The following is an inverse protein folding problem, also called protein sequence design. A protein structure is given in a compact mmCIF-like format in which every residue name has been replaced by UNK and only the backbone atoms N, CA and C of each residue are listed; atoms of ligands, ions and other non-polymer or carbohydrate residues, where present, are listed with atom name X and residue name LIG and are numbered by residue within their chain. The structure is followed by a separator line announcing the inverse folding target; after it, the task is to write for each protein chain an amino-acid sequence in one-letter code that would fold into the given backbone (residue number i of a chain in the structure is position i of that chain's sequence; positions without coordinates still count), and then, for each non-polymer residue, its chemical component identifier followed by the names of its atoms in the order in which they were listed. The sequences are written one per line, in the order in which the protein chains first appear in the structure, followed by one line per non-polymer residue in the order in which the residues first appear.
data_IF_326841724480
#
_entry.id   IF_326841724480
#
_cell.length_a   1.000
_cell.length_b   1.000
_cell.length_c   1.000
_cell.angle_alpha   90.00
_cell.angle_beta   90.00
_cell.angle_gamma   90.00
#
_symmetry.space_group_name_H-M   'P 1'
#
loop_
_entity.id
_entity.type
_entity.pdbx_description
1 polymer ?
#
# COMPACT_ATOMS: atom_id res chain seq x y z
N UNK A 1 -33.58 50.06 -28.09
CA UNK A 1 -32.03 49.11 -28.08
C UNK A 1 -32.51 48.02 -27.49
N UNK A 2 -31.64 46.92 -28.76
CA UNK A 2 -31.71 45.80 -28.39
C UNK A 2 -29.79 45.37 -28.08
N UNK A 3 -30.06 44.01 -27.29
CA UNK A 3 -28.76 43.71 -26.71
C UNK A 3 -27.66 43.47 -27.57
N UNK A 4 -27.46 43.67 -29.46
CA UNK A 4 -26.55 42.76 -30.00
C UNK A 4 -25.52 43.92 -30.23
N UNK A 5 -25.72 45.37 -29.85
CA UNK A 5 -24.64 45.98 -30.20
C UNK A 5 -23.07 45.74 -30.02
N UNK A 6 -23.16 44.98 -28.84
CA UNK A 6 -21.56 45.35 -27.67
C UNK A 6 -20.72 43.90 -28.85
N UNK A 7 -21.61 42.78 -29.22
CA UNK A 7 -20.73 41.59 -29.83
C UNK A 7 -20.42 42.12 -31.13
N UNK A 8 -20.73 43.20 -32.28
CA UNK A 8 -20.32 43.35 -33.23
C UNK A 8 -19.37 44.54 -32.93
N UNK A 9 -19.00 45.19 -32.06
CA UNK A 9 -18.28 45.99 -31.71
C UNK A 9 -16.69 45.54 -31.26
N UNK A 10 -16.94 44.23 -30.62
CA UNK A 10 -15.71 43.53 -30.63
C UNK A 10 -14.64 43.18 -32.18
N UNK A 11 -13.54 44.05 -32.45
CA UNK A 11 -13.07 43.64 -33.34
C UNK A 11 -12.72 42.15 -33.51
N UNK A 12 -12.73 41.80 -34.76
CA UNK A 12 -12.78 40.15 -34.88
C UNK A 12 -11.38 39.61 -35.00
N UNK A 13 -11.61 38.52 -33.07
CA UNK A 13 -10.32 38.45 -32.15
C UNK A 13 -9.41 38.08 -33.67
N UNK A 14 -9.93 37.18 -34.76
CA UNK A 14 -8.99 36.21 -35.71
C UNK A 14 -7.82 37.76 -36.12
N UNK A 15 -8.16 38.92 -36.81
CA UNK A 15 -7.27 40.01 -37.36
C UNK A 15 -6.53 40.55 -36.38
N UNK A 16 -7.04 40.61 -34.72
CA UNK A 16 -6.66 41.73 -34.05
C UNK A 16 -5.07 40.64 -33.66
N UNK A 17 -5.73 39.37 -33.41
CA UNK A 17 -4.07 38.06 -33.27
C UNK A 17 -3.40 37.97 -34.75
N UNK A 18 -3.61 38.08 -35.72
CA UNK A 18 -2.41 38.21 -36.95
C UNK A 18 -2.15 39.53 -36.69
N UNK A 19 -2.32 40.63 -36.79
CA UNK A 19 -1.93 42.03 -36.19
C UNK A 19 -0.53 41.91 -35.56
N UNK A 20 -0.76 41.04 -33.84
CA UNK A 20 -0.30 40.98 -32.70
C UNK A 20 0.94 39.95 -33.51
N UNK A 21 0.82 39.11 -33.86
CA UNK A 21 1.79 38.09 -34.11
C UNK A 21 2.81 38.78 -35.27
N UNK A 22 2.08 39.43 -36.18
CA UNK A 22 2.71 40.31 -36.87
C UNK A 22 4.42 41.36 -36.76
N UNK A 23 3.54 41.77 -35.52
CA UNK A 23 4.31 42.94 -34.41
C UNK A 23 5.33 41.96 -33.26
N UNK A 24 4.76 40.67 -33.22
CA UNK A 24 6.21 39.73 -32.70
C UNK A 24 6.76 39.66 -33.31
N UNK A 25 6.66 38.81 -34.82
CA UNK A 25 7.49 38.56 -35.73
C UNK A 25 8.50 39.60 -35.79
N UNK A 26 8.20 41.15 -36.62
CA UNK A 26 8.92 42.15 -36.24
C UNK A 26 9.55 42.42 -35.80
N UNK A 27 9.38 42.57 -33.95
CA UNK A 27 10.35 43.07 -33.13
C UNK A 27 11.51 41.23 -32.71
N UNK A 28 11.26 40.01 -33.15
CA UNK A 28 11.97 39.65 -33.73
C UNK A 28 13.52 39.12 -34.42
N UNK A 29 12.93 40.34 -35.29
CA UNK A 29 14.06 40.60 -36.46
C UNK A 29 14.88 41.53 -36.17
N UNK A 30 14.65 42.50 -35.49
CA UNK A 30 15.54 43.54 -34.82
C UNK A 30 16.62 43.23 -33.38
N UNK A 31 16.48 42.30 -33.42
CA UNK A 31 17.36 41.90 -32.18
C UNK A 31 17.44 39.90 -31.92
N UNK A 32 17.92 39.46 -32.74
CA UNK A 32 17.51 38.14 -32.76
C UNK A 32 18.00 36.86 -31.75
N UNK A 33 19.45 37.61 -31.32
CA UNK A 33 21.06 37.05 -30.77
C UNK A 33 19.99 36.75 -29.45
N UNK A 34 19.63 38.18 -28.59
CA UNK A 34 18.73 37.99 -26.98
C UNK A 34 18.00 37.33 -26.81
N UNK A 35 16.87 37.25 -28.03
CA UNK A 35 16.09 36.68 -27.80
C UNK A 35 16.35 35.00 -27.99
N UNK A 36 16.85 34.54 -28.85
CA UNK A 36 17.58 32.89 -29.24
C UNK A 36 17.67 32.60 -27.70
N UNK A 37 19.35 33.60 -27.44
CA UNK A 37 19.45 33.23 -26.20
C UNK A 37 18.74 32.87 -24.66
N UNK A 38 17.58 33.88 -24.42
CA UNK A 38 16.56 33.45 -23.59
C UNK A 38 15.92 32.71 -23.34
N UNK A 39 15.29 32.45 -24.74
CA UNK A 39 14.59 31.50 -25.40
C UNK A 39 15.26 30.25 -24.82
N UNK A 40 16.54 29.85 -25.37
CA UNK A 40 17.23 28.81 -25.65
C UNK A 40 17.71 28.60 -23.65
N UNK A 41 17.94 29.68 -23.28
CA UNK A 41 17.96 29.41 -21.43
C UNK A 41 16.71 28.80 -20.74
N UNK A 42 15.44 29.14 -21.07
CA UNK A 42 14.52 28.77 -20.49
C UNK A 42 13.62 27.79 -21.12
N UNK A 43 14.08 26.78 -22.01
CA UNK A 43 13.54 25.97 -22.88
C UNK A 43 14.71 24.83 -22.35
N UNK A 44 15.89 25.20 -21.85
CA UNK A 44 16.78 24.46 -21.48
C UNK A 44 16.87 23.75 -19.88
N UNK A 45 16.28 25.34 -19.25
CA UNK A 45 16.06 25.10 -17.67
C UNK A 45 15.04 24.26 -17.38
N UNK A 46 14.11 24.49 -18.21
CA UNK A 46 12.58 23.40 -18.08
C UNK A 46 12.70 21.92 -18.55
N UNK A 47 13.48 21.88 -19.75
CA UNK A 47 14.01 20.40 -20.18
C UNK A 47 14.85 19.65 -19.45
N UNK A 48 15.76 20.41 -18.62
CA UNK A 48 16.71 19.76 -17.65
C UNK A 48 15.48 19.89 -15.92
N UNK A 49 14.71 20.33 -15.99
CA UNK A 49 13.76 20.35 -15.04
C UNK A 49 12.59 18.52 -15.20
N UNK A 50 12.66 18.61 -15.96
CA UNK A 50 11.36 17.99 -16.32
C UNK A 50 12.67 16.25 -16.60
N UNK A 51 13.74 16.44 -17.37
CA UNK A 51 14.86 15.14 -17.32
C UNK A 51 15.01 14.69 -16.35
N UNK A 52 15.65 15.85 -14.79
CA UNK A 52 15.73 15.47 -13.63
C UNK A 52 14.62 15.13 -12.65
N UNK A 53 13.39 15.03 -12.89
CA UNK A 53 11.73 14.92 -12.53
C UNK A 53 12.20 13.46 -12.33
N UNK A 54 12.36 12.96 -10.57
CA UNK A 54 12.44 11.63 -10.33
C UNK A 54 10.93 10.84 -10.76
N UNK A 55 11.18 9.85 -11.52
CA UNK A 55 9.70 8.93 -11.79
C UNK A 55 9.98 7.96 -10.65
N UNK A 56 8.86 8.05 -10.33
CA UNK A 56 8.10 6.82 -9.15
C UNK A 56 7.44 5.20 -9.68
N UNK A 57 8.42 4.39 -9.51
CA UNK A 57 7.94 3.69 -10.29
C UNK A 57 7.20 2.44 -9.36
N UNK A 58 6.28 1.03 -9.51
CA UNK A 58 5.64 0.89 -8.68
C UNK A 58 5.83 -0.52 -9.00
N UNK A 59 6.46 -1.46 -8.10
CA UNK A 59 6.26 -2.90 -8.29
C UNK A 59 5.28 -3.70 -7.45
N UNK A 60 4.47 -4.77 -7.98
CA UNK A 60 3.61 -5.35 -7.29
C UNK A 60 3.80 -7.07 -7.26
N UNK A 61 3.95 -7.64 -6.07
CA UNK A 61 3.95 -8.93 -5.39
C UNK A 61 2.57 -9.96 -4.88
N UNK A 62 1.76 -10.54 -5.53
CA UNK A 62 1.01 -10.95 -5.37
C UNK A 62 1.16 -12.54 -4.44
N UNK A 63 0.42 -12.35 -3.23
CA UNK A 63 0.34 -13.64 -2.44
C UNK A 63 -1.10 -14.01 -2.93
N UNK A 64 -1.08 -15.83 -2.80
CA UNK A 64 -2.79 -16.35 -2.47
C UNK A 64 -2.34 -17.02 -1.11
N UNK A 65 -3.35 -16.42 -0.45
CA UNK A 65 -4.24 -16.77 0.58
C UNK A 65 -4.93 -17.79 0.44
N UNK A 66 -4.61 -19.01 0.78
CA UNK A 66 -5.59 -20.63 0.74
C UNK A 66 -6.09 -20.71 2.22
N UNK A 67 -7.12 -21.04 2.30
CA UNK A 67 -7.49 -22.01 3.69
C UNK A 67 -7.22 -23.27 3.79
N UNK A 68 -6.81 -23.86 4.54
CA UNK A 68 -5.92 -25.28 4.67
C UNK A 68 -7.15 -26.00 5.11
N UNK A 69 -6.86 -27.19 4.57
CA UNK A 69 -7.68 -28.41 4.80
C UNK A 69 -8.73 -28.44 5.95
N UNK A 70 -8.22 -28.20 7.17
CA UNK A 70 -8.86 -28.15 8.38
C UNK A 70 -9.79 -27.01 9.19
N UNK A 71 -10.10 -26.04 8.20
CA UNK A 71 -11.14 -25.34 8.41
C UNK A 71 -12.90 -25.87 8.37
N UNK A 72 -13.25 -26.20 9.66
CA UNK A 72 -14.32 -26.26 9.37
C UNK A 72 -15.17 -25.00 9.27
N UNK A 73 -14.74 -23.96 10.05
CA UNK A 73 -15.87 -22.77 10.10
C UNK A 73 -16.18 -22.11 9.09
N UNK A 74 -17.20 -21.77 8.28
CA UNK A 74 -17.47 -20.80 7.72
C UNK A 74 -17.58 -19.22 7.85
N UNK A 75 -16.34 -18.62 9.10
CA UNK A 75 -16.39 -17.43 8.89
C UNK A 75 -15.88 -16.47 7.61
N UNK A 76 -16.77 -15.89 7.04
CA UNK A 76 -16.58 -14.81 5.74
C UNK A 76 -15.76 -13.84 6.69
N UNK A 77 -14.47 -13.68 6.46
CA UNK A 77 -13.41 -12.49 6.65
C UNK A 77 -13.67 -11.44 5.79
N UNK A 78 -14.45 -10.19 5.84
CA UNK A 78 -14.72 -9.15 5.19
C UNK A 78 -12.49 -8.44 4.67
N UNK A 79 -13.13 -7.59 3.65
CA UNK A 79 -11.77 -7.54 2.80
C UNK A 79 -11.20 -6.65 3.40
N UNK A 80 -11.66 -6.04 4.39
CA UNK A 80 -10.93 -4.60 5.00
C UNK A 80 -10.28 -5.16 6.22
N UNK A 81 -10.90 -6.30 6.80
CA UNK A 81 -10.29 -6.77 7.84
C UNK A 81 -9.21 -7.59 7.63
N UNK A 82 -9.03 -8.23 6.30
CA UNK A 82 -8.12 -8.96 5.77
C UNK A 82 -6.77 -7.63 5.67
N UNK A 83 -7.13 -6.65 5.34
CA UNK A 83 -6.05 -5.44 5.26
C UNK A 83 -6.14 -5.30 6.49
N UNK A 84 -6.54 -4.80 7.56
CA UNK A 84 -6.05 -4.71 8.74
C UNK A 84 -4.65 -5.43 9.41
N UNK A 85 -5.58 -6.84 8.95
CA UNK A 85 -4.78 -7.88 9.82
C UNK A 85 -3.49 -8.34 8.55
N UNK A 86 -3.18 -8.13 7.44
CA UNK A 86 -1.79 -7.68 6.36
C UNK A 86 -0.83 -6.94 7.95
N UNK A 87 -1.52 -5.43 7.50
CA UNK A 87 -0.92 -4.34 7.84
C UNK A 87 -0.16 -4.06 9.08
N UNK A 88 -1.34 -4.58 10.68
CA UNK A 88 -1.26 -4.33 11.75
C UNK A 88 -0.07 -5.74 12.16
N UNK A 89 -0.85 -7.22 11.97
CA UNK A 89 -0.51 -8.19 12.14
C UNK A 89 0.82 -8.99 11.74
N UNK A 90 0.91 -9.06 10.74
CA UNK A 90 1.79 -9.64 9.92
C UNK A 90 2.95 -8.57 9.52
N UNK A 91 2.70 -7.73 9.00
CA UNK A 91 3.69 -6.56 9.21
C UNK A 91 3.88 -5.55 10.59
N UNK A 92 4.79 -6.28 11.07
CA UNK A 92 4.78 -5.44 12.70
C UNK A 92 6.11 -4.67 13.05
N UNK A 93 5.86 -3.88 13.65
CA UNK A 93 6.93 -2.24 13.47
C UNK A 93 8.19 -2.64 13.54
N UNK A 94 8.46 -3.67 14.55
CA UNK A 94 9.77 -4.47 14.30
C UNK A 94 10.41 -4.80 13.64
N UNK A 95 9.52 -5.52 12.38
CA UNK A 95 10.44 -6.40 11.38
C UNK A 95 9.94 -5.25 10.27
N UNK A 96 9.20 -4.32 10.21
CA UNK A 96 9.68 -3.25 9.30
C UNK A 96 10.73 -2.54 9.46
N UNK A 97 11.29 -1.95 10.71
CA UNK A 97 12.84 -1.62 10.98
C UNK A 97 13.88 -2.60 10.82
N UNK A 98 14.01 -3.86 10.69
CA UNK A 98 14.65 -4.59 10.24
C UNK A 98 15.14 -4.18 8.31
N UNK A 99 14.15 -4.56 7.79
CA UNK A 99 14.13 -3.85 6.42
C UNK A 99 14.36 -2.25 6.36
N UNK A 100 14.11 -0.89 7.10
CA UNK A 100 14.22 -0.13 7.16
C UNK A 100 16.13 0.38 7.20
N UNK A 101 16.74 -0.87 7.51
CA UNK A 101 18.36 -0.83 8.23
C UNK A 101 18.67 -1.68 7.22
N UNK A 102 17.98 -2.81 6.41
CA UNK A 102 18.99 -3.50 5.35
C UNK A 102 18.85 -2.14 4.40
N UNK A 103 17.89 -1.90 3.57
CA UNK A 103 18.14 -0.69 2.79
C UNK A 103 18.23 0.56 3.04
N UNK A 104 19.20 1.25 4.18
CA UNK A 104 19.88 1.88 4.33
C UNK A 104 18.55 3.23 4.46
N UNK A 105 17.41 2.97 5.07
CA UNK A 105 16.32 4.15 4.41
C UNK A 105 15.99 4.71 6.33
N UNK A 106 16.76 5.36 6.74
CA UNK A 106 16.82 5.74 8.01
C UNK A 106 17.00 7.04 8.21
N UNK A 107 15.73 7.53 8.53
CA UNK A 107 15.39 9.22 8.21
C UNK A 107 16.17 10.15 9.61
N UNK A 108 16.78 10.69 8.89
CA UNK A 108 17.45 11.92 9.69
C UNK A 108 16.62 12.57 11.07
N UNK A 109 15.00 12.42 10.65
CA UNK A 109 14.17 12.53 11.18
C UNK A 109 13.38 12.02 12.65
N UNK A 110 14.24 10.76 12.36
CA UNK A 110 14.27 9.62 13.90
C UNK A 110 13.29 8.39 12.88
N UNK A 111 13.45 6.89 13.91
CA UNK A 111 12.65 5.73 13.75
C UNK A 111 11.31 5.95 13.56
N UNK A 112 10.42 6.66 14.02
CA UNK A 112 9.16 6.67 13.63
C UNK A 112 8.73 7.35 12.32
N UNK A 113 9.33 8.38 12.03
CA UNK A 113 9.01 9.17 10.41
C UNK A 113 9.77 8.16 9.31
N UNK A 114 10.87 7.13 10.04
CA UNK A 114 11.25 6.34 8.73
C UNK A 114 10.23 5.16 8.74
N UNK A 115 9.23 4.72 9.97
CA UNK A 115 8.51 3.66 9.90
C UNK A 115 7.34 4.42 8.52
N UNK A 116 6.99 5.76 8.84
CA UNK A 116 5.71 6.46 8.16
C UNK A 116 6.13 6.65 6.46
N UNK A 117 7.29 6.81 6.67
CA UNK A 117 7.67 6.93 5.12
C UNK A 117 7.79 5.41 4.75
N UNK A 118 8.29 4.52 5.18
CA UNK A 118 8.02 3.04 4.56
C UNK A 118 6.64 2.98 4.38
N UNK A 119 5.90 2.87 5.31
CA UNK A 119 4.29 2.82 5.29
C UNK A 119 3.41 3.33 3.72
N UNK A 120 4.47 4.73 3.77
CA UNK A 120 3.78 5.60 2.58
C UNK A 120 4.19 5.05 1.73
N UNK A 121 5.34 4.37 1.36
CA UNK A 121 5.93 3.97 0.06
C UNK A 121 5.14 2.18 -0.22
N UNK A 122 4.67 1.78 0.59
CA UNK A 122 3.88 0.25 0.21
C UNK A 122 2.18 0.37 0.96
N UNK A 123 1.44 -0.33 -0.48
CA UNK A 123 -0.20 -0.60 -0.61
C UNK A 123 -0.59 -2.12 -0.37
N UNK A 124 -1.07 -2.17 0.09
CA UNK A 124 -1.84 -3.59 0.02
C UNK A 124 -3.09 -4.19 -0.05
N UNK A 125 -3.00 -4.46 -1.06
CA UNK A 125 -4.72 -4.45 -2.14
C UNK A 125 -5.11 -5.89 -1.98
N UNK A 126 -6.19 -6.32 -1.93
CA UNK A 126 -6.70 -7.20 -1.61
C UNK A 126 -7.80 -7.61 -3.24
N UNK A 127 -7.28 -9.04 -3.74
CA UNK A 127 -8.17 -9.12 -4.95
C UNK A 127 -8.87 -10.64 -5.03
N UNK A 128 -9.80 -10.48 -5.58
CA UNK A 128 -11.12 -11.88 -6.00
C UNK A 128 -10.78 -12.58 -4.37
N UNK A 129 -11.52 -11.85 -3.32
CA UNK A 129 -11.60 -12.60 -2.04
C UNK A 129 -13.04 -13.87 -2.30
N UNK A 130 -12.79 -14.54 -2.15
CA UNK A 130 -13.61 -16.15 -2.26
C UNK A 130 -14.18 -16.44 -0.73
N UNK A 131 -13.35 -15.87 0.53
CA UNK A 131 -13.79 -15.81 1.49
C UNK A 131 -15.43 -15.19 1.75
N UNK A 132 -15.93 -14.37 1.10
CA UNK A 132 -17.02 -13.12 1.26
C UNK A 132 -18.04 -13.42 -0.17
N UNK A 133 -17.69 -13.82 -1.46
CA UNK A 133 -18.38 -14.66 -2.40
C UNK A 133 -18.24 -16.10 -2.92
N UNK A 134 -19.27 -16.81 -1.88
CA UNK A 134 -19.49 -18.26 -1.84
C UNK A 134 -19.77 -18.47 -3.84
N UNK A 135 -18.87 -19.94 -4.06
CA UNK A 135 -19.75 -20.00 -4.92
C UNK A 135 -20.58 -20.58 -5.30
N UNK A 136 -21.72 -20.67 -5.23
CA UNK A 136 -22.75 -20.97 -5.47
C UNK A 136 -22.97 -22.48 -5.44
N UNK A 137 -22.02 -22.96 -6.84
CA UNK A 137 -22.07 -24.23 -7.70
C UNK A 137 -20.94 -25.32 -6.51
N UNK A 138 -20.22 -24.50 -5.70
CA UNK A 138 -19.28 -25.68 -5.26
C UNK A 138 -18.93 -25.43 -3.34
N UNK A 139 -19.74 -25.32 -2.65
CA UNK A 139 -19.70 -25.56 -1.21
C UNK A 139 -18.23 -26.17 -0.95
N UNK A 140 -17.82 -26.78 -1.21
CA UNK A 140 -16.50 -27.55 -0.91
C UNK A 140 -15.28 -26.85 -1.17
N UNK A 141 -15.58 -25.79 -2.05
CA UNK A 141 -14.38 -24.72 -3.42
C UNK A 141 -13.95 -24.60 -2.03
N UNK A 142 -12.33 -24.47 -1.82
CA UNK A 142 -11.19 -24.37 -0.93
C UNK A 142 -11.32 -22.66 -1.25
N UNK A 143 -11.34 -21.86 0.13
CA UNK A 143 -11.47 -20.74 0.32
C UNK A 143 -9.82 -19.97 0.01
N UNK A 144 -9.79 -18.52 -1.11
CA UNK A 144 -8.66 -18.15 -1.40
C UNK A 144 -8.76 -16.55 -1.56
N UNK A 145 -7.92 -15.60 -1.01
CA UNK A 145 -7.88 -14.52 -1.14
C UNK A 145 -6.41 -14.03 -2.25
N UNK A 146 -6.72 -13.37 -3.04
CA UNK A 146 -5.22 -12.76 -3.60
C UNK A 146 -4.60 -11.58 -2.84
N UNK A 147 -3.65 -11.48 -2.32
CA UNK A 147 -2.88 -10.36 -1.58
C UNK A 147 -1.95 -9.76 -2.72
N UNK A 148 -2.29 -8.29 -2.83
CA UNK A 148 -1.30 -7.73 -3.52
C UNK A 148 -0.46 -6.83 -2.98
N UNK A 149 0.73 -6.87 -2.95
CA UNK A 149 1.85 -5.80 -1.83
C UNK A 149 2.02 -4.88 -3.09
N UNK A 150 1.96 -4.03 -2.95
CA UNK A 150 2.36 -2.99 -4.46
C UNK A 150 3.69 -1.35 -3.55
N UNK A 151 4.41 -1.18 -4.06
CA UNK A 151 5.89 -0.52 -3.63
C UNK A 151 5.98 0.38 -4.52
N UNK A 152 6.11 1.61 -4.15
CA UNK A 152 6.34 2.77 -4.90
C UNK A 152 7.66 3.25 -4.47
N UNK A 153 8.85 3.32 -5.63
CA UNK A 153 10.24 4.04 -5.25
C UNK A 153 10.81 4.60 -6.91
N UNK A 154 11.55 5.51 -6.53
CA UNK A 154 12.55 6.17 -7.32
C UNK A 154 13.24 4.95 -8.32
N UNK A 155 14.18 3.85 -7.39
CA UNK A 155 14.28 3.00 -7.93
C UNK A 155 13.98 1.52 -7.97
N UNK A 156 14.16 0.94 -9.88
CA UNK A 156 12.97 0.31 -10.02
C UNK A 156 13.82 -1.30 -9.10
N UNK A 157 14.63 -1.51 -9.12
CA UNK A 157 15.64 -2.87 -8.32
C UNK A 157 14.86 -2.70 -7.22
N UNK A 158 15.04 -1.85 -6.74
CA UNK A 158 14.79 -1.66 -5.23
C UNK A 158 13.25 -1.62 -4.80
N UNK A 159 12.54 -0.97 -5.76
CA UNK A 159 11.02 -1.22 -5.04
C UNK A 159 10.55 -3.23 -5.53
N UNK A 160 10.90 -3.93 -6.63
CA UNK A 160 11.06 -5.30 -6.48
C UNK A 160 11.39 -5.82 -5.62
N UNK A 161 12.71 -5.62 -5.16
CA UNK A 161 13.75 -6.15 -3.99
C UNK A 161 12.61 -6.09 -2.71
N UNK A 162 12.23 -4.74 -2.42
CA UNK A 162 12.05 -4.31 -1.35
C UNK A 162 10.21 -5.26 -1.15
N UNK A 163 9.74 -5.32 -2.03
CA UNK A 163 8.29 -5.71 -2.65
C UNK A 163 8.43 -7.18 -2.23
N UNK A 164 9.56 -8.04 -2.64
CA UNK A 164 9.79 -9.24 -2.23
C UNK A 164 10.53 -9.73 -0.81
N UNK A 165 11.07 -8.54 -0.14
CA UNK A 165 11.32 -9.02 1.37
C UNK A 165 10.01 -8.78 2.28
N UNK A 166 8.81 -7.88 1.63
CA UNK A 166 7.62 -7.13 2.17
C UNK A 166 6.94 -8.94 2.56
N UNK A 167 6.90 -9.05 1.10
CA UNK A 167 6.25 -11.00 0.62
C UNK A 167 6.56 -12.12 1.57
N UNK A 168 7.63 -12.04 1.51
CA UNK A 168 8.70 -12.96 2.31
C UNK A 168 8.14 -12.43 3.74
N UNK A 169 8.58 -11.40 4.43
CA UNK A 169 8.23 -10.98 5.90
C UNK A 169 6.33 -11.39 6.39
N UNK A 170 5.40 -11.25 5.70
CA UNK A 170 3.72 -11.43 5.18
C UNK A 170 3.85 -12.98 5.82
N UNK A 171 4.93 -13.75 4.82
CA UNK A 171 4.77 -15.25 5.07
C UNK A 171 5.65 -16.18 5.97
N UNK A 172 6.52 -15.75 6.33
CA UNK A 172 7.55 -16.19 7.43
C UNK A 172 6.54 -15.32 8.72
N UNK A 173 6.20 -14.83 8.65
CA UNK A 173 5.22 -14.00 9.98
C UNK A 173 4.03 -14.88 10.25
N UNK A 174 3.68 -15.05 9.58
CA UNK A 174 2.31 -15.96 9.22
C UNK A 174 2.49 -17.41 9.85
N UNK A 175 3.59 -17.70 9.03
CA UNK A 175 4.12 -19.00 9.57
C UNK A 175 4.45 -19.48 11.16
N UNK A 176 5.28 -18.27 11.45
CA UNK A 176 5.86 -18.51 13.28
C UNK A 176 4.49 -18.05 13.89
N UNK A 177 3.21 -16.81 13.73
CA UNK A 177 2.33 -17.07 14.40
C UNK A 177 1.20 -18.66 14.01
N UNK A 178 1.38 -19.00 13.24
CA UNK A 178 0.70 -20.33 13.09
C UNK A 178 1.83 -21.20 13.74
N UNK A 179 2.57 -21.70 14.13
CA UNK A 179 3.63 -22.00 14.80
C UNK A 179 3.28 -22.29 16.71
N UNK A 180 3.43 -20.71 16.77
CA UNK A 180 3.26 -20.25 18.33
C UNK A 180 1.55 -20.69 18.77
N UNK A 181 0.73 -20.69 18.06
CA UNK A 181 -0.65 -21.13 18.78
C UNK A 181 -0.78 -22.18 18.54
N UNK A 182 -0.07 -23.20 17.41
CA UNK A 182 -0.02 -24.57 17.22
C UNK A 182 0.57 -25.37 18.81
N UNK A 183 1.80 -24.69 19.08
CA UNK A 183 2.56 -25.01 20.18
C UNK A 183 1.54 -24.74 21.75
N UNK A 184 0.53 -23.24 21.68
CA UNK A 184 0.11 -22.81 22.87
C UNK A 184 -1.45 -24.09 23.21
N UNK A 185 -2.00 -23.92 22.01
CA UNK A 185 -3.11 -25.23 21.82
C UNK A 185 -2.39 -26.53 22.44
N UNK A 186 -1.31 -27.15 21.83
CA UNK A 186 -0.62 -28.04 22.26
C UNK A 186 -0.65 -28.27 23.58
N UNK A 187 -0.24 -27.11 24.63
CA UNK A 187 0.58 -27.12 25.64
C UNK A 187 -1.20 -26.99 26.52
N UNK A 188 -2.04 -26.57 26.62
CA UNK A 188 -2.80 -26.71 26.78
C UNK A 188 -3.60 -28.12 26.82
N UNK A 189 -3.62 -28.63 25.72
CA UNK A 189 -4.08 -30.10 25.69
C UNK A 189 -3.38 -30.91 26.35
N UNK A 190 -1.30 -30.82 26.54
CA UNK A 190 -0.95 -31.58 27.25
C UNK A 190 -1.14 -31.35 29.07
N UNK A 191 -1.87 -30.08 29.22
CA UNK A 191 -2.14 -29.62 30.67
C UNK A 191 -3.37 -30.07 31.33
N UNK A 192 -4.65 -30.12 29.53
CA UNK A 192 -6.06 -30.86 30.11
C UNK A 192 -5.56 -32.19 30.34
N UNK A 193 -4.53 -33.13 29.52
CA UNK A 193 -4.56 -34.52 29.69
C UNK A 193 -3.79 -34.72 31.03
N UNK A 194 -3.11 -34.06 31.45
CA UNK A 194 -2.52 -34.55 32.60
C UNK A 194 -3.44 -34.70 33.88
N UNK A 195 -3.92 -33.17 34.03
CA UNK A 195 -5.42 -32.98 35.04
C UNK A 195 -6.43 -33.77 34.82
N UNK A 196 -6.67 -34.12 33.96
CA UNK A 196 -7.55 -35.64 34.16
C UNK A 196 -6.77 -36.91 34.03
N UNK A 197 -5.48 -37.01 33.95
CA UNK A 197 -4.70 -37.98 34.61
C UNK A 197 -4.66 -38.19 35.69
N UNK A 198 -4.41 -36.88 36.62
CA UNK A 198 -4.33 -36.94 38.18
C UNK A 198 -5.85 -37.45 39.00
N UNK A 199 -7.13 -36.96 38.15
CA UNK A 199 -8.20 -37.50 38.25
C UNK A 199 -8.57 -38.71 38.50
N UNK A 200 -8.12 -39.24 37.47
CA UNK A 200 -8.23 -40.68 37.41
C UNK A 200 -7.55 -41.56 38.38
N UNK A 201 -6.17 -41.47 38.62
CA UNK A 201 -5.50 -41.55 39.78
C UNK A 201 -5.84 -41.29 40.96
N UNK A 202 -6.13 -40.68 41.41
CA UNK A 202 -7.21 -40.56 42.60
C UNK A 202 -8.47 -40.81 42.80
N UNK A 203 -9.55 -41.69 41.82
CA UNK A 203 -10.34 -41.78 41.33
C UNK A 203 -9.88 -44.00 41.80
N UNK A 204 -9.00 -44.16 40.87
CA UNK A 204 -8.42 -45.53 41.04
C UNK A 204 -7.97 -45.80 42.54
N UNK A 205 -7.48 -44.83 43.36
CA UNK A 205 -7.48 -44.91 44.54
C UNK A 205 -8.37 -45.16 45.40
N UNK A 206 -9.18 -44.11 45.19
CA UNK A 206 -10.56 -44.42 46.00
C UNK A 206 -11.36 -45.14 45.81
N UNK A 207 -11.36 -46.17 44.74
CA UNK A 207 -11.66 -47.85 43.81
C UNK A 207 -11.26 -48.79 44.90
N UNK A 208 -9.80 -48.49 45.09
CA UNK A 208 -8.88 -49.61 45.34
C UNK A 208 -9.27 -49.62 46.97
N UNK A 209 -9.31 -48.64 48.17
CA UNK A 209 -9.39 -48.14 49.23
C UNK A 209 -11.00 -48.62 49.58
N UNK A 210 -11.59 -48.44 48.64
CA UNK A 210 -13.21 -48.77 48.76
C UNK A 210 -13.58 -50.39 48.79
N UNK A 211 -12.98 -51.21 48.23
CA UNK A 211 -12.33 -52.55 47.36
C UNK A 211 -12.14 -53.45 48.82
N UNK A 212 -11.01 -52.26 49.61
CA UNK A 212 -10.28 -53.05 50.81
C UNK A 212 -11.71 -52.91 51.68
N UNK A 213 -12.22 -52.04 52.06
CA UNK A 213 -13.31 -51.30 52.89
C UNK A 213 -14.53 -52.61 52.80
N UNK A 214 -14.53 -52.78 51.40
CA UNK A 214 -15.82 -53.99 51.25
C UNK A 214 -15.50 -55.43 52.17
N UNK A 215 -14.57 -56.01 51.39
CA UNK A 215 -13.71 -57.06 51.85
C UNK A 215 -13.67 -57.24 53.71
N UNK A 216 -13.24 -55.94 54.57
CA UNK A 216 -13.28 -55.65 55.82
C UNK A 216 -15.13 -55.97 56.67
N UNK A 217 -15.30 -55.20 55.61
CA UNK A 217 -16.55 -55.41 56.02
C UNK A 217 -17.33 -56.82 56.03
N UNK A 218 -17.57 -57.47 54.88
CA UNK A 218 -17.56 -58.68 54.74
C UNK A 218 -16.86 -59.58 55.98
N UNK A 219 -15.67 -59.96 55.80
CA UNK A 219 -14.94 -60.19 56.89
C UNK A 219 -15.36 -59.95 58.64
N UNK A 220 -16.01 -59.11 59.22
CA UNK A 220 -16.74 -58.65 60.05
C UNK A 220 -17.82 -59.11 60.29
N UNK A 221 -18.70 -59.90 59.11
CA UNK A 221 -20.17 -59.90 59.30
C UNK A 221 -21.05 -59.00 59.00
N UNK A 222 -20.85 -58.00 58.82
CA UNK A 222 -21.36 -56.23 58.49
C UNK A 222 -21.92 -56.05 57.15
N UNK A 223 -23.07 -57.10 56.72
CA UNK A 223 -23.61 -57.66 55.28
C UNK A 223 -24.52 -55.93 55.02
N UNK A 224 -24.94 -55.43 55.35
CA UNK A 224 -25.69 -54.22 54.94
C UNK A 224 -24.58 -53.01 54.61
N UNK A 225 -23.87 -53.01 55.83
CA UNK A 225 -22.67 -51.99 55.27
C UNK A 225 -21.98 -52.56 54.13
N UNK A 226 -21.67 -53.75 53.53
CA UNK A 226 -20.95 -53.69 52.38
C UNK A 226 -21.71 -53.91 51.35
N UNK A 227 -22.83 -53.80 51.68
CA UNK A 227 -24.53 -53.72 50.78
C UNK A 227 -24.23 -52.55 50.16
N UNK A 228 -24.08 -51.09 51.02
CA UNK A 228 -24.26 -49.67 50.91
C UNK A 228 -22.62 -49.58 50.11
N UNK A 229 -21.37 -49.93 50.79
CA UNK A 229 -19.89 -49.72 50.12
C UNK A 229 -20.13 -50.09 48.31
N UNK A 230 -21.18 -51.42 48.24
CA UNK A 230 -20.63 -51.58 47.31
C UNK A 230 -21.13 -50.53 45.81
N UNK A 231 -22.66 -49.98 46.31
CA UNK A 231 -23.27 -48.64 45.70
C UNK A 231 -22.45 -47.82 45.29
N UNK A 232 -21.59 -47.21 46.38
CA UNK A 232 -20.57 -46.37 46.03
C UNK A 232 -19.56 -46.62 44.85
N UNK A 233 -19.43 -47.80 45.14
CA UNK A 233 -18.11 -48.64 44.64
C UNK A 233 -18.54 -48.35 43.19
N UNK A 234 -20.03 -48.98 42.62
CA UNK A 234 -20.19 -48.92 41.26
C UNK A 234 -20.38 -47.51 40.52
N UNK A 235 -20.54 -46.74 42.02
CA UNK A 235 -20.49 -45.01 41.42
C UNK A 235 -19.25 -44.34 41.07
N UNK A 236 -17.94 -45.03 41.92
CA UNK A 236 -16.71 -44.21 41.44
C UNK A 236 -16.30 -45.20 40.28
N UNK A 237 -16.70 -46.16 39.89
CA UNK A 237 -16.63 -47.33 38.83
C UNK A 237 -16.97 -46.35 37.26
N UNK A 238 -18.12 -45.96 37.66
CA UNK A 238 -19.13 -45.10 36.82
C UNK A 238 -18.53 -43.57 36.67
N UNK A 239 -17.67 -43.10 37.41
CA UNK A 239 -17.05 -41.81 37.10
C UNK A 239 -15.53 -42.46 36.53
N UNK A 240 -14.92 -43.29 36.79
CA UNK A 240 -13.89 -43.57 36.04
C UNK A 240 -13.74 -43.74 34.61
N UNK A 241 -14.59 -44.60 34.58
CA UNK A 241 -15.27 -45.01 32.92
C UNK A 241 -15.64 -43.61 32.04
N UNK A 242 -16.04 -42.51 32.87
CA UNK A 242 -16.60 -41.73 32.23
C UNK A 242 -15.34 -40.55 31.58
N UNK A 243 -14.36 -40.57 32.74
CA UNK A 243 -13.27 -40.31 32.67
C UNK A 243 -12.25 -40.83 31.86
N UNK A 244 -12.22 -41.59 31.76
CA UNK A 244 -11.30 -42.55 30.89
C UNK A 244 -11.77 -41.99 29.12
N UNK A 245 -13.09 -42.57 29.34
CA UNK A 245 -13.96 -41.39 28.06
C UNK A 245 -13.96 -40.03 27.01
N UNK A 246 -13.27 -39.18 28.32
CA UNK A 246 -13.20 -38.20 28.29
C UNK A 246 -11.59 -38.32 27.87
N UNK A 247 -10.73 -38.59 28.62
CA UNK A 247 -9.28 -38.72 28.23
C UNK A 247 -8.96 -38.94 27.07
N UNK A 248 -9.57 -40.37 26.73
CA UNK A 248 -9.54 -40.90 25.22
C UNK A 248 -9.85 -40.06 24.13
N UNK A 249 -11.09 -39.50 24.56
CA UNK A 249 -11.69 -38.02 23.37
C UNK A 249 -10.34 -37.25 23.43
N UNK A 250 -9.80 -36.76 24.36
CA UNK A 250 -8.60 -35.55 24.24
C UNK A 250 -7.46 -36.09 23.67
N UNK A 251 -6.98 -37.80 23.50
CA UNK A 251 -5.80 -38.14 23.51
C UNK A 251 -6.09 -38.56 21.85
N UNK A 252 -7.25 -38.98 21.20
CA UNK A 252 -7.56 -39.44 20.06
C UNK A 252 -8.07 -38.28 18.99
N UNK A 253 -8.01 -37.21 19.52
CA UNK A 253 -8.11 -35.99 18.87
C UNK A 253 -6.96 -35.20 18.09
N UNK A 254 -5.77 -35.58 17.29
CA UNK A 254 -5.14 -34.48 16.71
C UNK A 254 -6.32 -33.70 15.96
N UNK A 255 -7.48 -33.90 15.53
CA UNK A 255 -8.08 -33.63 14.40
C UNK A 255 -9.28 -32.17 15.33
N UNK A 256 -8.91 -32.63 16.78
CA UNK A 256 -9.87 -31.20 17.86
C UNK A 256 -7.97 -30.18 17.43
N UNK A 257 -7.14 -30.38 17.75
CA UNK A 257 -6.04 -29.86 18.42
C UNK A 257 -6.11 -29.21 16.57
N UNK A 258 -6.23 -29.63 15.32
CA UNK A 258 -6.84 -29.05 14.17
C UNK A 258 -7.25 -28.20 13.95
N UNK A 259 -8.58 -28.40 14.70
CA UNK A 259 -9.79 -27.93 14.17
C UNK A 259 -9.93 -27.07 14.72
N UNK A 260 -9.63 -26.69 16.23
CA UNK A 260 -9.30 -25.44 17.55
C UNK A 260 -7.74 -24.32 16.83
N UNK A 261 -7.16 -24.90 16.25
CA UNK A 261 -5.92 -23.90 15.17
C UNK A 261 -6.45 -23.43 13.61
N UNK A 262 -7.65 -24.28 13.14
CA UNK A 262 -8.52 -23.93 12.20
C UNK A 262 -8.99 -22.99 12.47
N UNK A 263 -10.18 -23.43 13.40
CA UNK A 263 -11.48 -22.72 13.85
C UNK A 263 -10.58 -20.85 14.97
N UNK A 264 -9.12 -20.56 14.83
CA UNK A 264 -8.82 -19.49 15.14
C UNK A 264 -8.12 -18.80 13.47
N UNK A 265 -8.75 -19.38 12.49
CA UNK A 265 -8.21 -18.51 11.39
C UNK A 265 -6.91 -18.52 10.91
N UNK A 266 -6.05 -19.77 11.33
CA UNK A 266 -4.77 -19.70 11.17
C UNK A 266 -4.44 -21.01 10.57
N UNK A 267 -5.63 -21.62 10.07
CA UNK A 267 -4.86 -22.73 8.70
C UNK A 267 -5.10 -21.56 7.49
N UNK A 268 -4.25 -20.93 7.41
CA UNK A 268 -4.25 -20.52 6.33
C UNK A 268 -2.81 -20.52 5.67
N UNK A 269 -2.31 -20.43 4.07
CA UNK A 269 -1.39 -20.89 3.75
C UNK A 269 -1.47 -19.45 2.62
N UNK A 270 0.61 -18.83 3.05
CA UNK A 270 0.53 -17.80 1.62
C UNK A 270 1.62 -18.38 0.81
N UNK A 271 1.51 -17.99 -0.66
CA UNK A 271 2.34 -18.07 -1.97
C UNK A 271 2.80 -17.14 -2.51
N UNK A 272 3.71 -16.90 -2.59
CA UNK A 272 3.75 -16.57 -4.01
C UNK A 272 3.07 -16.71 -5.24
N UNK A 273 2.11 -15.93 -5.96
CA UNK A 273 1.72 -16.72 -7.13
C UNK A 273 1.76 -15.79 -8.42
N UNK A 274 2.07 -14.42 -8.17
CA UNK A 274 2.54 -13.25 -9.39
C UNK A 274 3.71 -12.25 -9.11
N UNK A 275 4.01 -12.07 -9.88
CA UNK A 275 5.09 -10.95 -9.88
C UNK A 275 4.79 -10.05 -10.85
N UNK A 276 4.54 -8.30 -10.63
CA UNK A 276 4.75 -7.37 -11.54
C UNK A 276 5.53 -6.25 -11.53
N UNK A 277 6.34 -6.83 -12.55
CA UNK A 277 7.39 -5.87 -12.67
C UNK A 277 7.69 -4.47 -13.39
N UNK A 278 7.56 -3.18 -12.53
CA UNK A 278 7.74 -2.17 -13.08
C UNK A 278 8.54 -1.74 -14.14
N UNK A 279 7.64 -1.37 -15.19
CA UNK A 279 8.42 -1.00 -16.78
C UNK A 279 9.19 0.27 -16.65
N UNK A 280 10.46 -0.12 -16.74
CA UNK A 280 11.43 1.11 -16.77
C UNK A 280 11.00 2.70 -17.67
N UNK A 281 10.94 3.52 -16.86
CA UNK A 281 10.72 4.56 -17.26
C UNK A 281 11.92 4.98 -18.33
N UNK A 282 11.41 4.13 -19.53
CA UNK A 282 12.11 4.69 -20.88
C UNK A 282 12.06 6.34 -20.74
N UNK A 283 12.74 7.45 -20.46
CA UNK A 283 12.31 8.63 -21.24
C UNK A 283 12.74 8.63 -22.78
N UNK A 284 12.17 8.07 -23.37
CA UNK A 284 11.91 8.12 -24.87
C UNK A 284 12.70 9.20 -25.18
N UNK A 285 13.70 9.35 -25.72
CA UNK A 285 14.44 10.85 -26.16
C UNK A 285 13.61 11.47 -27.08
N UNK A 286 12.52 11.02 -28.14
CA UNK A 286 11.81 11.55 -28.73
C UNK A 286 10.66 12.05 -28.07
N UNK A 287 10.47 11.44 -26.68
CA UNK A 287 9.37 12.75 -25.79
C UNK A 287 9.83 14.05 -25.53
N UNK A 288 11.48 13.82 -25.16
CA UNK A 288 12.11 14.73 -24.77
C UNK A 288 12.52 15.93 -25.62
N UNK A 289 12.55 15.68 -26.93
CA UNK A 289 12.72 16.27 -28.32
C UNK A 289 11.38 17.38 -28.34
N UNK A 290 10.33 16.46 -28.58
CA UNK A 290 8.95 16.92 -28.45
C UNK A 290 8.47 18.29 -27.63
N UNK A 291 8.69 17.65 -26.24
CA UNK A 291 8.98 18.98 -25.12
C UNK A 291 9.53 19.83 -25.54
N UNK A 292 10.78 19.82 -25.77
CA UNK A 292 12.05 21.17 -26.07
C UNK A 292 11.45 21.76 -27.26
N UNK A 293 10.60 20.96 -28.21
CA UNK A 293 9.95 21.99 -29.60
C UNK A 293 8.85 22.76 -29.17
N UNK A 294 8.04 22.36 -28.50
CA UNK A 294 7.08 23.09 -27.82
C UNK A 294 7.30 23.83 -27.05
N UNK A 295 7.96 23.70 -25.95
CA UNK A 295 8.08 24.52 -24.92
C UNK A 295 9.51 25.85 -25.56
N UNK A 296 10.17 24.97 -26.86
CA UNK A 296 11.18 26.21 -27.57
C UNK A 296 10.45 27.13 -27.80
N UNK A 297 9.22 26.60 -28.92
CA UNK A 297 8.77 27.19 -29.39
C UNK A 297 7.27 28.56 -28.72
N UNK A 298 7.12 28.32 -27.78
CA UNK A 298 6.68 29.13 -26.76
C UNK A 298 7.43 29.90 -25.89
N UNK A 299 8.57 29.38 -25.53
CA UNK A 299 9.63 30.38 -24.96
C UNK A 299 10.19 31.30 -26.02
N UNK A 300 9.82 31.45 -27.16
CA UNK A 300 10.55 32.37 -28.32
C UNK A 300 9.81 33.19 -28.57
N UNK A 301 8.29 32.68 -28.63
CA UNK A 301 7.26 34.01 -28.80
C UNK A 301 6.92 34.58 -27.18
N UNK A 302 7.38 34.14 -26.07
CA UNK A 302 7.12 34.95 -24.85
C UNK A 302 8.41 35.91 -24.56
N UNK A 303 9.51 35.24 -24.99
CA UNK A 303 10.83 36.12 -25.50
C UNK A 303 10.91 37.09 -26.34
N UNK A 304 10.10 36.74 -26.92
CA UNK A 304 9.95 38.10 -28.74
C UNK A 304 8.98 39.21 -27.84
N UNK A 305 8.15 38.80 -26.85
CA UNK A 305 6.60 39.71 -26.07
C UNK A 305 7.66 40.49 -25.05
N UNK A 306 8.41 39.73 -24.47
CA UNK A 306 9.36 40.19 -22.84
C UNK A 306 10.06 41.29 -23.16
N UNK A 307 10.79 40.84 -24.07
CA UNK A 307 12.08 41.84 -25.03
C UNK A 307 11.62 42.82 -25.62
N UNK A 308 10.63 42.59 -26.70
CA UNK A 308 9.83 43.68 -27.48
C UNK A 308 9.14 44.45 -26.57
N UNK A 309 8.80 44.12 -25.26
CA UNK A 309 7.76 45.45 -24.55
C UNK A 309 8.34 46.52 -23.87
N UNK A 310 9.88 46.59 -24.13
CA UNK A 310 10.69 47.36 -23.43
C UNK A 310 11.59 48.15 -24.75
N UNK A 311 11.01 48.33 -25.53
CA UNK A 311 11.48 48.86 -26.91
C UNK A 311 11.16 50.68 -26.84
N UNK A 312 12.19 51.77 -25.82
CA UNK A 312 11.89 53.03 -25.99
C UNK A 312 11.85 53.61 -27.63
N UNK A 313 10.77 53.93 -27.99
CA UNK A 313 11.31 54.91 -29.74
C UNK A 313 10.73 53.63 -30.97
N UNK A 314 9.69 52.91 -30.89
CA UNK A 314 9.00 52.27 -31.89
C UNK A 314 7.47 52.81 -32.34
N UNK A 315 7.35 53.48 -33.54
CA UNK A 315 6.28 53.54 -34.19
C UNK A 315 4.93 52.72 -33.52
N UNK A 316 4.45 53.20 -32.97
CA UNK A 316 3.28 52.57 -32.32
C UNK A 316 2.81 52.34 -31.21
N UNK A 317 3.98 52.87 -30.27
CA UNK A 317 3.35 53.56 -28.54
C UNK A 317 3.13 55.19 -29.02
N UNK A 318 2.26 55.39 -29.71
CA UNK A 318 1.43 56.41 -29.04
C UNK A 318 0.38 55.94 -28.63
N UNK A 319 0.01 55.94 -27.02
CA UNK A 319 -0.79 55.67 -25.98
C UNK A 319 -0.84 57.41 -26.14
N UNK A 320 -2.22 57.87 -26.70
CA UNK A 320 -2.90 59.18 -27.10
C UNK A 320 -2.41 60.05 -25.80
N UNK A 321 -1.36 60.80 -26.45
CA UNK A 321 -1.36 62.34 -26.11
C UNK A 321 -0.07 62.96 -27.14
N UNK A 322 -0.62 64.37 -27.35
CA UNK A 322 -0.46 65.18 -28.11
C UNK A 322 -0.22 65.05 -29.91
N UNK A 323 -1.57 65.17 -30.37
CA UNK A 323 -2.57 65.07 -31.02
C UNK A 323 -3.54 65.89 -31.16
N UNK A 324 -4.04 66.32 -30.38
CA UNK A 324 -5.35 67.06 -29.67
C UNK A 324 -4.95 68.53 -29.19
N UNK A 325 -3.99 69.17 -29.17
CA UNK A 325 -3.52 70.31 -29.02
C UNK A 325 -2.77 71.17 -30.22
N UNK A 326 -3.86 71.70 -30.68
CA UNK A 326 -3.14 73.33 -32.00
C UNK A 326 -2.19 73.52 -31.77
N UNK A 327 -1.24 72.99 -31.64
CA UNK A 327 -0.28 73.51 -31.85
C UNK A 327 0.72 73.35 -33.25
N UNK A 328 1.05 75.11 -33.38
CA UNK A 328 1.77 75.23 -34.82
C UNK A 328 3.04 74.68 -35.32
N UNK A 329 3.01 74.67 -36.43
CA UNK A 329 4.80 74.02 -36.92
C UNK A 329 5.94 74.64 -37.05
N UNK A 330 6.43 75.45 -35.63
CA UNK A 330 7.66 75.66 -36.15
C UNK A 330 9.07 75.16 -35.47
N UNK A 331 10.35 74.78 -35.90
CA UNK A 331 11.58 74.05 -35.30
C UNK A 331 11.36 72.76 -34.67
N UNK A 332 11.93 71.84 -35.91
CA UNK A 332 12.81 70.71 -35.21
C UNK A 332 13.90 70.90 -35.47
N UNK A 333 15.10 70.96 -34.61
CA UNK A 333 16.51 71.01 -35.22
C UNK A 333 16.73 69.93 -35.12
N UNK A 334 17.02 69.41 -36.66
CA UNK A 334 17.83 68.37 -36.73
C UNK A 334 18.94 67.83 -35.86
N UNK A 335 18.40 66.09 -35.90
CA UNK A 335 19.28 65.10 -35.01
C UNK A 335 20.52 64.72 -35.83
N UNK A 336 21.35 65.53 -36.17
CA UNK A 336 22.64 64.74 -37.17
C UNK A 336 23.65 64.00 -36.29
N UNK A 337 23.55 62.89 -36.17
CA UNK A 337 25.05 62.15 -36.77
C UNK A 337 25.80 62.39 -35.51
N UNK A 338 25.93 61.38 -34.69
CA UNK A 338 27.39 60.54 -34.03
C UNK A 338 27.54 59.28 -33.84
N UNK A 339 28.07 59.04 -35.16
CA UNK A 339 29.28 57.65 -35.23
C UNK A 339 30.01 57.78 -33.86
N UNK A 340 30.32 56.55 -33.32
CA UNK A 340 31.79 56.87 -33.08
C UNK A 340 32.02 55.26 -33.10
N UNK A 341 33.35 55.00 -33.56
CA UNK A 341 34.12 54.10 -33.13
C UNK A 341 35.29 54.42 -33.35
N UNK A 342 36.45 54.05 -32.00
CA UNK A 342 37.43 54.41 -31.63
C UNK A 342 37.61 55.45 -30.33
#
# INVERSE_FOLDING_TARGET
MTPTDWYESEQPTRRGMVAELQRIRRRMLVRPLPVLVLAVLVTGAIVRKIANKPVIVEAEVVLALTEGSMASRNTPVPVDQLRAFVTQVLLPDNRLLELIDKYGLRSRLGTEFALEDLRGRFDVKIWKNSFVNYDEDDDNARRSARIGISVRDIDADRAVDLAHDLADLVSETAANLRQRRADEVSRQVAMMRAATGDELDKLRLAIDKKKIAIDEAYRRGQIDLAGILQIDLVALQNQEKRREERLSRIVESPEALASQVAAAGLDMTLAVVDESRPERPTHSGLILVMVAAVVGTGALLGSALLLGAFVPGFAGDNVGSMRTRSAAPSRVPSFQRWRFHR
#
